data_IF_050216888120
#
_entry.id   IF_050216888120
#
_cell.length_a   1.000
_cell.length_b   1.000
_cell.length_c   1.000
_cell.angle_alpha   90.00
_cell.angle_beta   90.00
_cell.angle_gamma   90.00
#
_symmetry.space_group_name_H-M   'P 1'
#
loop_
_entity.id
_entity.type
_entity.pdbx_description
1 polymer ?
#
# COMPACT_ATOMS: atom_id res chain seq x y z
N UNK A 1 -23.68 24.55 18.09
CA UNK A 1 -24.46 23.26 16.93
C UNK A 1 -23.43 22.48 17.57
N UNK A 2 -24.29 20.99 17.46
CA UNK A 2 -23.53 19.66 18.36
C UNK A 2 -23.06 18.77 16.72
N UNK A 3 -21.70 18.38 16.72
CA UNK A 3 -21.03 17.57 15.38
C UNK A 3 -20.98 16.19 15.98
N UNK A 4 -21.86 15.86 15.76
CA UNK A 4 -22.36 13.62 16.14
C UNK A 4 -21.56 13.02 14.87
N UNK A 5 -21.17 12.33 15.08
CA UNK A 5 -20.62 11.03 14.60
C UNK A 5 -21.35 10.92 12.98
N UNK A 6 -22.34 10.73 13.14
CA UNK A 6 -23.32 10.61 12.11
C UNK A 6 -23.18 11.71 10.93
N UNK A 7 -22.23 12.67 11.24
CA UNK A 7 -21.80 13.44 9.99
C UNK A 7 -21.29 13.46 9.29
N UNK A 8 -19.93 12.51 9.88
CA UNK A 8 -19.21 12.08 9.26
C UNK A 8 -18.89 10.34 8.78
N UNK A 9 -20.21 10.10 8.89
CA UNK A 9 -20.43 8.82 7.92
C UNK A 9 -20.98 9.31 6.49
N UNK A 10 -21.91 10.82 6.73
CA UNK A 10 -23.02 11.02 5.59
C UNK A 10 -21.61 11.70 4.64
N UNK A 11 -20.57 12.65 5.08
CA UNK A 11 -19.54 12.64 4.86
C UNK A 11 -18.76 11.69 3.77
N UNK A 12 -18.69 11.10 4.46
CA UNK A 12 -17.93 9.95 3.68
C UNK A 12 -18.86 9.28 2.47
N UNK A 13 -19.86 8.70 2.46
CA UNK A 13 -20.81 8.69 2.09
C UNK A 13 -21.07 9.56 0.79
N UNK A 14 -20.90 10.54 0.82
CA UNK A 14 -20.98 12.18 -0.42
C UNK A 14 -19.88 12.17 -1.01
N UNK A 15 -18.57 11.67 -0.44
CA UNK A 15 -17.13 11.47 -1.17
C UNK A 15 -17.39 10.30 -2.12
N UNK A 16 -18.26 9.21 -1.84
CA UNK A 16 -17.75 7.68 -1.97
C UNK A 16 -19.10 8.08 -3.36
N UNK A 17 -19.75 8.92 -3.29
CA UNK A 17 -21.40 8.90 -4.45
C UNK A 17 -22.63 8.16 -4.23
N UNK A 18 -22.22 7.77 -2.41
CA UNK A 18 -23.16 6.69 -2.56
C UNK A 18 -24.51 7.59 -1.15
N UNK A 19 -24.72 8.63 -1.21
CA UNK A 19 -25.24 9.40 -0.43
C UNK A 19 -26.26 10.06 -1.29
N UNK A 20 -27.67 9.83 -0.60
CA UNK A 20 -28.80 10.46 -1.12
C UNK A 20 -28.92 12.10 -1.29
N UNK A 21 -29.38 12.50 -2.19
CA UNK A 21 -29.71 14.08 -2.62
C UNK A 21 -30.23 14.67 -1.35
N UNK A 22 -31.38 14.06 -0.48
CA UNK A 22 -31.29 14.24 1.17
C UNK A 22 -30.51 14.46 1.70
N UNK A 23 -29.49 13.90 1.70
CA UNK A 23 -28.46 13.13 2.81
C UNK A 23 -27.16 14.40 2.63
N UNK A 24 -27.13 14.64 1.44
CA UNK A 24 -26.08 15.78 0.65
C UNK A 24 -26.98 17.05 0.92
N UNK A 25 -27.72 17.59 0.73
CA UNK A 25 -28.56 18.82 1.28
C UNK A 25 -28.15 19.25 2.80
N UNK A 26 -28.59 18.10 3.41
CA UNK A 26 -28.36 18.16 4.77
C UNK A 26 -26.55 18.27 5.41
N UNK A 27 -26.06 17.85 5.20
CA UNK A 27 -24.45 17.88 5.15
C UNK A 27 -24.34 19.55 5.07
N UNK A 28 -24.49 19.55 3.77
CA UNK A 28 -24.60 20.97 3.51
C UNK A 28 -24.52 22.23 4.21
N UNK A 29 -25.81 22.15 4.67
CA UNK A 29 -26.71 23.13 5.41
C UNK A 29 -26.08 22.68 6.79
N UNK A 30 -25.59 21.77 7.10
CA UNK A 30 -24.09 21.86 8.41
C UNK A 30 -23.06 22.29 8.90
N UNK A 31 -22.45 22.05 6.88
CA UNK A 31 -20.80 22.40 7.08
C UNK A 31 -20.85 24.03 7.06
N UNK A 32 -21.76 24.84 7.16
CA UNK A 32 -22.09 25.80 6.92
C UNK A 32 -21.54 26.60 8.10
N UNK A 33 -22.06 26.22 9.76
CA UNK A 33 -21.82 26.08 10.76
C UNK A 33 -20.76 25.44 11.73
N UNK A 34 -19.98 24.36 11.28
CA UNK A 34 -19.14 23.51 12.08
C UNK A 34 -18.01 23.25 10.62
N UNK A 35 -16.78 23.93 11.34
CA UNK A 35 -15.26 24.11 11.27
C UNK A 35 -14.69 22.75 11.58
N UNK A 36 -14.93 21.54 12.26
CA UNK A 36 -14.14 20.30 12.30
C UNK A 36 -15.18 19.65 11.17
N UNK A 37 -16.58 19.64 10.69
CA UNK A 37 -16.91 18.92 9.45
C UNK A 37 -16.48 19.46 8.11
N UNK A 38 -15.80 20.96 8.23
CA UNK A 38 -15.47 21.75 6.92
C UNK A 38 -13.61 20.63 6.74
N UNK A 39 -13.05 20.66 7.77
CA UNK A 39 -12.07 19.94 8.06
C UNK A 39 -11.91 18.93 7.80
N UNK A 40 -12.53 18.33 7.66
CA UNK A 40 -13.09 16.70 7.89
C UNK A 40 -13.45 16.32 6.11
N UNK A 41 -14.38 17.23 5.51
CA UNK A 41 -14.47 17.14 4.01
C UNK A 41 -12.91 17.51 3.28
N UNK A 42 -12.35 18.94 3.60
CA UNK A 42 -11.04 19.00 2.97
C UNK A 42 -9.90 17.98 2.82
N UNK A 43 -10.20 16.88 4.08
CA UNK A 43 -9.40 15.75 4.45
C UNK A 43 -9.52 14.61 3.03
N UNK A 44 -10.91 14.39 3.72
CA UNK A 44 -11.29 13.40 2.42
C UNK A 44 -11.18 13.53 0.51
N UNK A 45 -11.28 14.95 0.53
CA UNK A 45 -10.90 16.10 -0.78
C UNK A 45 -9.54 15.44 -1.29
N UNK A 46 -8.40 16.18 -0.59
CA UNK A 46 -7.34 15.14 -0.61
C UNK A 46 -6.76 14.27 -0.37
N UNK A 47 -7.67 13.05 -0.11
CA UNK A 47 -7.49 11.57 0.10
C UNK A 47 -7.71 11.58 -1.41
N UNK A 48 -8.87 11.58 -1.99
CA UNK A 48 -9.69 11.61 -3.22
C UNK A 48 -8.66 12.18 -4.51
N UNK A 49 -8.37 13.33 -4.02
CA UNK A 49 -7.46 14.09 -5.44
C UNK A 49 -6.21 12.62 -5.52
N UNK A 50 -5.49 12.42 -4.76
CA UNK A 50 -4.32 11.99 -4.25
C UNK A 50 -4.76 10.39 -4.92
N UNK A 51 -5.84 9.59 -4.69
CA UNK A 51 -6.26 8.70 -5.32
C UNK A 51 -6.57 8.71 -7.25
N UNK A 52 -7.58 9.79 -7.20
CA UNK A 52 -7.97 10.02 -8.65
C UNK A 52 -6.54 10.48 -10.03
N UNK A 53 -5.27 11.16 -9.05
CA UNK A 53 -4.29 11.37 -10.10
C UNK A 53 -3.22 9.65 -10.74
N UNK A 54 -3.74 8.37 -9.64
CA UNK A 54 -3.54 7.15 -9.77
C UNK A 54 -4.67 6.34 -11.14
N UNK A 55 -5.61 7.58 -11.51
CA UNK A 55 -6.51 6.69 -12.49
C UNK A 55 -6.51 7.09 -14.21
N UNK A 56 -5.45 7.85 -14.33
CA UNK A 56 -5.33 8.78 -15.42
C UNK A 56 -4.28 7.72 -16.27
N UNK A 57 -4.13 6.64 -16.57
CA UNK A 57 -3.41 5.39 -17.23
C UNK A 57 -3.69 4.42 -18.01
N UNK A 58 -5.39 4.46 -18.12
CA UNK A 58 -6.40 3.55 -18.75
C UNK A 58 -7.40 4.11 -19.38
N UNK A 59 -6.91 4.83 -20.23
CA UNK A 59 -7.63 4.97 -21.82
C UNK A 59 -6.70 6.12 -22.69
N UNK A 60 -6.63 5.57 -24.06
CA UNK A 60 -6.14 5.98 -25.54
C UNK A 60 -5.23 6.74 -25.52
N UNK A 61 -4.50 6.02 -26.29
CA UNK A 61 -3.61 6.32 -27.43
C UNK A 61 -3.83 6.73 -28.94
N UNK A 62 -3.51 8.12 -29.25
CA UNK A 62 -3.23 7.61 -30.66
C UNK A 62 -1.36 8.54 -31.13
N UNK A 63 -0.71 8.30 -31.66
CA UNK A 63 0.49 8.95 -32.01
C UNK A 63 0.25 10.37 -33.10
N UNK A 64 1.34 11.30 -33.88
CA UNK A 64 1.94 11.96 -33.50
C UNK A 64 2.01 13.13 -34.90
N UNK A 65 2.60 14.18 -34.05
CA UNK A 65 3.39 15.23 -35.15
C UNK A 65 3.01 16.13 -35.85
N UNK A 66 3.09 17.66 -36.03
CA UNK A 66 4.40 18.75 -36.13
C UNK A 66 4.65 19.63 -35.93
N UNK A 67 6.15 19.99 -35.35
CA UNK A 67 6.13 21.57 -35.18
C UNK A 67 6.07 22.73 -36.22
N UNK A 68 6.42 23.63 -36.11
CA UNK A 68 7.75 24.31 -36.16
C UNK A 68 8.44 25.22 -35.08
N UNK A 69 9.64 25.24 -35.65
CA UNK A 69 11.05 25.94 -35.10
C UNK A 69 10.53 27.77 -35.44
N UNK A 70 11.16 28.31 -34.50
CA UNK A 70 11.64 29.61 -35.09
C UNK A 70 12.62 30.20 -33.92
N UNK A 71 13.67 30.17 -34.53
CA UNK A 71 15.59 31.43 -34.05
C UNK A 71 15.54 32.35 -33.76
N UNK A 72 16.34 33.02 -32.59
CA UNK A 72 16.99 34.39 -32.79
C UNK A 72 16.98 34.53 -31.53
N UNK A 73 17.71 34.96 -30.65
CA UNK A 73 19.10 35.65 -31.40
C UNK A 73 19.85 36.20 -30.42
N UNK A 74 21.39 36.73 -30.37
CA UNK A 74 22.52 36.76 -29.47
C UNK A 74 22.27 38.63 -28.68
N UNK A 75 22.74 38.22 -27.60
CA UNK A 75 23.80 39.99 -27.12
C UNK A 75 22.52 40.86 -26.09
N UNK A 76 23.24 41.66 -25.45
CA UNK A 76 24.44 42.16 -25.08
C UNK A 76 24.06 43.33 -23.84
N UNK A 77 24.72 42.94 -22.62
CA UNK A 77 25.35 44.00 -21.66
C UNK A 77 25.16 45.12 -21.23
N UNK A 78 24.06 45.84 -20.54
CA UNK A 78 24.40 46.60 -20.08
C UNK A 78 23.99 46.73 -18.32
N UNK A 79 24.64 47.75 -17.24
CA UNK A 79 24.84 47.30 -16.58
C UNK A 79 24.19 48.65 -15.48
N UNK A 80 23.33 48.42 -13.85
CA UNK A 80 23.58 48.82 -12.93
C UNK A 80 22.71 50.47 -12.77
N UNK A 81 22.06 50.76 -11.50
CA UNK A 81 21.31 49.96 -10.38
C UNK A 81 19.87 50.83 -10.60
N UNK A 82 18.76 50.22 -9.47
CA UNK A 82 18.08 51.24 -8.56
C UNK A 82 17.29 50.07 -7.95
N UNK A 83 17.45 50.42 -6.79
CA UNK A 83 16.22 49.71 -5.66
C UNK A 83 15.29 49.93 -5.71
N UNK A 84 14.83 48.26 -4.75
CA UNK A 84 13.64 48.39 -3.79
C UNK A 84 13.57 46.91 -3.08
N UNK A 85 12.95 47.28 -2.20
CA UNK A 85 13.44 46.37 -1.12
C UNK A 85 11.82 44.77 -1.65
N UNK A 86 12.14 43.70 -1.52
CA UNK A 86 10.83 42.60 -1.10
C UNK A 86 11.58 41.49 -1.84
N UNK A 87 12.69 40.83 -1.04
CA UNK A 87 13.29 39.27 -1.72
C UNK A 87 14.15 38.68 -0.81
N UNK A 88 13.65 38.34 0.74
CA UNK A 88 14.19 37.96 1.73
C UNK A 88 13.11 37.06 2.36
N UNK A 89 12.15 36.38 1.49
CA UNK A 89 10.80 35.71 1.87
C UNK A 89 10.72 34.40 0.90
N UNK A 90 11.50 34.60 -0.16
CA UNK A 90 10.91 33.42 -1.57
C UNK A 90 12.14 32.39 -1.66
N UNK A 91 13.22 32.42 -0.52
CA UNK A 91 14.03 31.26 -0.56
C UNK A 91 14.07 30.09 0.10
N UNK A 92 13.25 30.57 1.43
CA UNK A 92 13.51 29.70 2.49
C UNK A 92 11.57 28.29 2.13
N UNK A 93 10.96 28.82 1.12
CA UNK A 93 10.04 27.65 0.21
C UNK A 93 9.94 26.72 -0.17
N UNK A 94 11.33 27.25 -1.24
CA UNK A 94 11.71 25.88 -2.07
C UNK A 94 12.56 25.05 -1.59
N UNK A 95 13.06 25.34 -0.32
CA UNK A 95 13.69 23.76 0.48
C UNK A 95 12.92 23.13 0.97
N UNK A 96 12.03 23.32 1.55
CA UNK A 96 10.69 22.25 2.44
C UNK A 96 10.12 21.48 1.06
N UNK A 97 10.27 21.63 -0.15
CA UNK A 97 9.47 20.66 -1.13
C UNK A 97 10.83 19.65 -1.20
N UNK A 98 12.28 19.75 -1.27
CA UNK A 98 13.11 18.79 -1.22
C UNK A 98 13.58 18.12 -0.02
N UNK A 99 13.27 18.47 1.22
CA UNK A 99 13.01 17.50 2.33
C UNK A 99 12.15 16.06 1.98
N UNK A 100 13.19 15.44 1.58
CA UNK A 100 12.14 13.87 2.02
C UNK A 100 11.91 13.98 3.45
N UNK A 101 10.62 13.84 3.49
CA UNK A 101 10.14 13.52 4.77
C UNK A 101 10.15 12.12 4.47
N UNK A 102 10.74 11.89 5.68
CA UNK A 102 10.98 10.54 5.87
C UNK A 102 9.39 9.51 5.73
N UNK A 103 9.48 8.83 4.47
CA UNK A 103 8.27 8.55 4.43
C UNK A 103 8.75 7.47 5.39
N UNK A 104 7.32 7.65 6.22
CA UNK A 104 7.39 6.12 7.77
C UNK A 104 6.44 5.45 6.32
N UNK A 105 7.82 4.41 5.58
CA UNK A 105 7.46 3.29 5.18
C UNK A 105 6.84 2.60 6.31
N UNK A 106 5.49 2.07 5.97
CA UNK A 106 5.42 1.73 6.64
C UNK A 106 6.31 0.01 7.00
N UNK A 107 6.73 -0.40 8.33
CA UNK A 107 7.91 -1.34 8.56
C UNK A 107 7.33 -2.44 7.94
N UNK A 108 8.12 -3.32 7.12
CA UNK A 108 7.97 -4.53 6.51
C UNK A 108 6.84 -5.48 7.21
N UNK A 109 6.89 -5.56 8.58
CA UNK A 109 5.75 -6.09 9.18
C UNK A 109 4.17 -5.47 8.74
N UNK A 110 4.04 -4.04 8.59
CA UNK A 110 2.91 -3.65 7.90
C UNK A 110 2.65 -3.71 6.85
N UNK A 111 3.39 -3.70 5.60
CA UNK A 111 3.55 -4.42 4.65
C UNK A 111 2.79 -5.25 4.50
N UNK A 112 3.95 -6.56 5.27
CA UNK A 112 3.37 -8.13 5.28
C UNK A 112 1.84 -8.46 6.12
N UNK A 113 1.50 -7.57 6.58
CA UNK A 113 0.25 -7.36 7.00
C UNK A 113 -0.78 -6.85 6.15
N UNK A 114 -0.69 -5.52 5.58
CA UNK A 114 -1.36 -4.73 4.48
C UNK A 114 -2.05 -5.97 3.40
N UNK A 115 -0.86 -6.86 3.02
CA UNK A 115 -0.95 -7.64 1.79
C UNK A 115 -1.93 -8.99 2.18
N UNK A 116 -1.74 -9.35 3.36
CA UNK A 116 -2.55 -10.48 3.87
C UNK A 116 -4.13 -10.25 4.07
N UNK A 117 -3.92 -9.24 4.78
CA UNK A 117 -5.64 -8.51 4.81
C UNK A 117 -6.04 -8.32 3.83
N UNK A 118 -5.36 -7.65 2.54
CA UNK A 118 -5.76 -7.48 1.25
C UNK A 118 -6.27 -8.62 0.48
N UNK A 119 -5.39 -9.67 0.90
CA UNK A 119 -5.89 -11.14 -0.24
C UNK A 119 -7.17 -11.53 0.57
N UNK A 120 -7.54 -11.73 1.60
CA UNK A 120 -8.16 -12.25 2.05
C UNK A 120 -9.83 -11.40 1.88
N UNK A 121 -9.59 -10.00 2.05
CA UNK A 121 -10.82 -9.40 1.35
C UNK A 121 -11.73 -9.60 -0.06
N UNK A 122 -10.62 -9.95 -0.55
CA UNK A 122 -11.19 -10.41 -1.54
C UNK A 122 -12.28 -11.43 -2.23
N UNK A 123 -13.19 -11.30 -3.06
CA UNK A 123 -14.36 -12.42 -3.38
C UNK A 123 -13.23 -13.98 -4.32
N UNK A 124 -12.29 -13.62 -4.88
CA UNK A 124 -10.56 -14.36 -4.64
C UNK A 124 -9.57 -13.58 -4.47
N UNK A 125 -9.50 -14.99 -3.50
CA UNK A 125 -7.85 -14.51 -2.66
C UNK A 125 -6.81 -14.90 -3.36
N UNK A 126 -6.68 -15.85 -4.16
CA UNK A 126 -5.87 -16.71 -4.70
C UNK A 126 -5.85 -16.18 -6.91
N UNK A 127 -4.73 -16.06 -7.10
CA UNK A 127 -4.78 -15.99 -8.64
C UNK A 127 -4.40 -17.47 -9.47
N UNK A 128 -4.10 -18.46 -8.50
CA UNK A 128 -4.32 -19.80 -9.05
C UNK A 128 -4.55 -20.51 -7.36
N UNK A 129 -5.98 -21.12 -7.56
CA UNK A 129 -6.85 -21.81 -6.57
C UNK A 129 -6.48 -23.23 -6.88
N UNK A 130 -5.47 -24.21 -5.37
CA UNK A 130 -5.53 -25.34 -5.43
C UNK A 130 -5.37 -25.59 -4.29
N UNK A 131 -5.46 -27.10 -4.05
CA UNK A 131 -5.22 -27.67 -2.32
C UNK A 131 -4.03 -28.59 -2.61
N UNK A 132 -3.37 -28.70 -4.06
CA UNK A 132 -2.55 -29.75 -4.11
C UNK A 132 -0.52 -28.91 -4.38
N UNK A 133 -0.18 -29.35 -3.09
CA UNK A 133 1.16 -28.97 -3.11
C UNK A 133 1.97 -28.94 -4.51
N UNK A 134 1.94 -29.82 -5.12
CA UNK A 134 2.47 -30.12 -6.40
C UNK A 134 2.48 -29.07 -7.45
N UNK A 135 1.07 -29.19 -7.54
CA UNK A 135 0.53 -28.17 -8.67
C UNK A 135 0.73 -26.32 -7.81
N UNK A 136 0.56 -25.95 -7.06
CA UNK A 136 1.10 -24.63 -6.28
C UNK A 136 2.20 -24.34 -6.87
N UNK A 137 3.07 -25.68 -5.92
CA UNK A 137 4.88 -25.36 -6.66
C UNK A 137 4.80 -25.33 -8.16
N UNK A 138 4.39 -26.04 -8.76
CA UNK A 138 4.66 -25.94 -10.41
C UNK A 138 3.81 -24.62 -10.95
N UNK A 139 3.18 -23.94 -10.35
CA UNK A 139 2.54 -22.53 -10.65
C UNK A 139 3.26 -21.58 -10.32
N UNK A 140 4.10 -21.73 -9.14
CA UNK A 140 5.13 -20.59 -8.54
C UNK A 140 6.12 -20.60 -9.30
N UNK A 141 6.63 -21.67 -9.62
CA UNK A 141 7.80 -21.75 -10.62
C UNK A 141 7.60 -21.47 -11.98
N UNK A 142 6.49 -21.47 -12.70
CA UNK A 142 6.04 -20.92 -14.02
C UNK A 142 5.65 -19.35 -13.91
N UNK A 143 5.27 -19.04 -13.12
CA UNK A 143 4.75 -17.26 -13.05
C UNK A 143 5.50 -16.25 -12.07
N UNK A 144 6.71 -17.37 -11.34
CA UNK A 144 7.65 -16.33 -10.71
C UNK A 144 8.81 -16.51 -10.90
N UNK A 145 9.54 -17.96 -11.85
CA UNK A 145 10.87 -17.94 -11.96
C UNK A 145 11.87 -18.55 -11.41
N UNK A 146 10.71 -18.84 -10.19
CA UNK A 146 11.92 -19.54 -8.65
C UNK A 146 11.04 -21.03 -8.20
N UNK A 147 11.63 -22.11 -7.65
CA UNK A 147 11.12 -22.83 -6.71
C UNK A 147 10.91 -22.29 -5.46
N UNK A 148 9.90 -22.86 -4.81
CA UNK A 148 9.38 -23.12 -3.45
C UNK A 148 9.11 -24.40 -2.74
N UNK A 149 9.50 -24.23 -1.54
CA UNK A 149 9.07 -25.16 -0.69
C UNK A 149 6.92 -24.68 -0.58
N UNK A 150 6.36 -25.85 -0.81
CA UNK A 150 4.68 -25.82 -0.23
C UNK A 150 4.82 -26.68 1.13
N UNK A 151 4.52 -26.00 2.84
CA UNK A 151 4.78 -27.01 3.60
C UNK A 151 3.08 -27.49 3.60
N UNK A 152 3.51 -28.83 4.12
CA UNK A 152 1.69 -29.15 4.80
C UNK A 152 1.94 -28.51 6.53
N UNK A 153 0.79 -27.85 6.57
CA UNK A 153 0.78 -27.33 7.90
C UNK A 153 -0.62 -28.08 9.02
N UNK A 154 0.08 -28.31 10.00
CA UNK A 154 -1.07 -29.08 10.83
C UNK A 154 -2.42 -28.05 10.88
N UNK A 155 -3.40 -28.85 10.85
CA UNK A 155 -5.04 -28.32 10.93
C UNK A 155 -5.47 -27.18 10.17
N UNK A 156 -4.13 -27.04 8.49
CA UNK A 156 -4.61 -25.58 7.86
C UNK A 156 -4.87 -26.37 6.15
N UNK A 157 -5.63 -25.47 6.09
CA UNK A 157 -6.11 -26.00 4.34
C UNK A 157 -5.18 -25.47 3.13
N UNK A 158 -4.44 -26.02 2.63
CA UNK A 158 -3.62 -24.89 1.26
C UNK A 158 -4.83 -24.52 0.94
N UNK A 159 -5.25 -23.16 0.28
CA UNK A 159 -6.40 -22.95 -0.78
C UNK A 159 -5.35 -21.78 -2.09
N UNK A 160 -4.55 -21.93 -1.92
CA UNK A 160 -3.75 -21.70 -3.12
C UNK A 160 -2.21 -20.44 -3.47
N UNK A 161 -2.38 -20.04 -3.91
CA UNK A 161 -0.91 -19.36 -4.58
C UNK A 161 -1.26 -17.78 -5.05
N UNK A 162 -0.90 -16.91 -4.97
CA UNK A 162 -0.58 -15.27 -5.58
C UNK A 162 1.11 -15.07 -5.71
N UNK A 163 0.86 -14.01 -6.85
CA UNK A 163 1.81 -12.98 -6.79
C UNK A 163 1.76 -12.01 -5.78
N UNK A 164 2.96 -11.72 -4.99
CA UNK A 164 2.87 -10.43 -4.02
C UNK A 164 3.79 -9.68 -4.19
N UNK A 165 4.01 -8.33 -4.17
CA UNK A 165 5.29 -7.39 -4.32
C UNK A 165 5.44 -6.58 -2.44
N UNK A 166 6.08 -7.00 -1.93
CA UNK A 166 6.55 -6.22 -0.80
C UNK A 166 8.22 -6.14 -0.67
N UNK A 167 7.93 -4.75 -0.22
CA UNK A 167 9.76 -4.26 0.31
C UNK A 167 10.29 -3.86 -1.34
N UNK A 168 9.45 -3.77 -2.21
CA UNK A 168 9.55 -2.91 -3.76
C UNK A 168 10.23 -4.28 -4.50
N UNK A 169 10.13 -5.70 -4.06
CA UNK A 169 10.83 -6.90 -4.57
C UNK A 169 9.22 -7.77 -4.88
N UNK A 170 9.27 -8.79 -5.70
CA UNK A 170 8.43 -9.69 -6.28
C UNK A 170 8.48 -10.73 -5.15
N UNK A 171 7.82 -11.61 -4.74
CA UNK A 171 7.85 -12.48 -3.90
C UNK A 171 5.91 -13.36 -4.17
N UNK A 172 6.44 -15.35 -3.86
CA UNK A 172 5.24 -15.78 -3.91
C UNK A 172 4.52 -15.50 -2.01
N UNK A 173 3.00 -15.55 -2.92
CA UNK A 173 2.21 -15.66 -1.21
C UNK A 173 1.05 -16.89 -1.37
N UNK A 174 1.26 -17.76 -0.53
CA UNK A 174 0.84 -18.84 -0.22
C UNK A 174 -0.13 -18.35 0.97
N UNK A 175 -1.57 -19.23 0.49
CA UNK A 175 -2.76 -18.59 1.23
C UNK A 175 -3.13 -19.89 1.96
N UNK A 176 -3.46 -20.11 3.14
CA UNK A 176 -4.07 -21.06 3.72
C UNK A 176 -5.11 -20.65 4.99
N UNK A 177 -5.79 -21.48 5.02
CA UNK A 177 -6.77 -21.43 6.33
C UNK A 177 -6.37 -22.43 7.48
N UNK A 178 -6.34 -22.07 8.81
CA UNK A 178 -6.55 -22.65 10.01
C UNK A 178 -7.62 -23.22 10.96
N UNK A 179 -8.45 -23.72 10.41
CA UNK A 179 -10.28 -23.63 11.04
C UNK A 179 -10.79 -22.40 10.12
N UNK A 180 -10.98 -21.23 10.85
CA UNK A 180 -11.47 -19.96 10.09
C UNK A 180 -10.66 -19.03 10.16
N UNK A 181 -9.16 -19.25 10.92
CA UNK A 181 -8.01 -18.08 10.36
C UNK A 181 -7.31 -18.08 9.12
N UNK A 182 -7.06 -17.23 8.97
CA UNK A 182 -6.25 -16.08 7.65
C UNK A 182 -5.39 -16.46 7.79
N UNK A 183 -4.45 -17.31 7.08
CA UNK A 183 -2.98 -17.46 7.03
C UNK A 183 -2.04 -17.18 5.71
N UNK A 184 -0.88 -16.59 5.59
CA UNK A 184 -0.39 -16.34 4.57
C UNK A 184 1.18 -16.22 4.84
N UNK A 185 1.64 -17.08 3.80
CA UNK A 185 3.02 -17.63 3.82
C UNK A 185 3.66 -16.67 2.73
N UNK A 186 4.56 -15.96 2.75
CA UNK A 186 5.19 -15.02 1.98
C UNK A 186 7.16 -15.63 1.92
N UNK A 187 7.09 -16.26 0.61
CA UNK A 187 8.33 -17.55 0.32
C UNK A 187 9.37 -16.08 -0.87
N UNK A 188 10.34 -15.83 -0.52
CA UNK A 188 11.02 -14.30 -1.08
C UNK A 188 11.82 -15.52 -1.65
N UNK A 189 12.13 -15.15 -2.95
CA UNK A 189 13.55 -15.50 -3.66
C UNK A 189 14.68 -15.63 -2.79
N UNK A 190 15.81 -16.39 -2.93
CA UNK A 190 17.02 -16.23 -2.31
C UNK A 190 17.72 -15.40 -2.95
N UNK A 191 18.22 -14.88 -2.21
CA UNK A 191 19.21 -13.69 -2.61
C UNK A 191 18.43 -12.26 -2.90
N UNK A 192 17.13 -12.16 -2.33
CA UNK A 192 16.55 -10.73 -2.35
C UNK A 192 16.92 -10.27 -1.07
N UNK A 193 16.27 -9.02 -1.45
CA UNK A 193 16.33 -7.90 0.13
C UNK A 193 15.25 -8.44 1.01
N UNK A 194 14.51 -9.30 0.43
CA UNK A 194 13.14 -9.49 1.43
C UNK A 194 13.66 -10.76 2.37
N UNK A 195 14.47 -11.95 1.46
CA UNK A 195 14.67 -12.94 2.07
C UNK A 195 15.84 -12.34 3.12
N UNK A 196 16.86 -11.56 3.16
CA UNK A 196 17.60 -10.70 3.94
C UNK A 196 16.95 -10.42 5.02
N UNK A 197 15.92 -9.76 4.55
CA UNK A 197 14.65 -9.34 5.86
C UNK A 197 14.28 -10.16 6.66
N UNK A 198 14.15 -11.48 6.13
CA UNK A 198 13.28 -12.75 6.98
C UNK A 198 14.71 -12.99 7.59
N UNK A 199 15.50 -13.27 7.42
CA UNK A 199 16.92 -13.69 8.19
C UNK A 199 17.16 -12.72 8.95
N UNK A 200 17.02 -11.23 8.75
CA UNK A 200 17.23 -10.26 10.36
C UNK A 200 15.67 -10.63 10.99
N UNK A 201 14.70 -10.97 10.76
CA UNK A 201 13.88 -10.63 11.48
C UNK A 201 13.72 -11.73 12.14
N UNK A 202 14.30 -13.32 11.50
CA UNK A 202 14.05 -14.16 12.60
C UNK A 202 15.58 -14.65 13.64
N UNK A 203 16.56 -13.81 13.32
CA UNK A 203 17.25 -13.79 14.73
C UNK A 203 16.83 -12.63 16.00
N UNK A 204 15.72 -11.84 15.67
CA UNK A 204 15.48 -11.17 16.67
C UNK A 204 15.00 -11.81 17.87
N UNK A 205 15.41 -11.81 18.74
CA UNK A 205 14.29 -12.40 20.61
C UNK A 205 12.65 -12.45 20.15
N UNK A 206 12.54 -14.00 19.51
CA UNK A 206 10.69 -13.96 19.25
C UNK A 206 10.65 -14.68 17.77
N UNK A 207 11.68 -13.74 16.96
CA UNK A 207 11.22 -14.19 15.59
C UNK A 207 9.86 -14.00 15.21
N UNK A 208 9.67 -13.51 15.68
CA UNK A 208 8.00 -12.36 15.58
C UNK A 208 7.80 -11.15 16.06
N UNK A 209 6.95 -10.45 15.25
CA UNK A 209 6.55 -8.97 15.37
C UNK A 209 4.82 -8.84 15.63
N UNK A 210 4.24 -7.75 15.45
CA UNK A 210 2.75 -7.33 15.09
C UNK A 210 2.53 -6.40 14.28
N UNK A 211 2.36 -6.19 13.08
CA UNK A 211 2.12 -5.54 12.51
C UNK A 211 0.74 -4.30 13.07
N UNK A 212 0.76 -3.25 12.39
CA UNK A 212 0.33 -1.71 12.52
C UNK A 212 -1.58 -2.47 13.08
N UNK A 213 -1.87 -3.15 12.09
CA UNK A 213 -3.63 -3.61 12.63
C UNK A 213 -3.87 -4.77 13.27
N UNK A 214 -2.45 -5.35 13.89
CA UNK A 214 -2.39 -6.20 15.13
C UNK A 214 -2.47 -8.01 14.50
N UNK A 215 -2.10 -8.14 13.60
CA UNK A 215 -1.52 -9.27 12.66
C UNK A 215 -0.51 -9.48 13.04
N UNK A 216 0.17 -10.85 13.46
CA UNK A 216 1.31 -11.49 14.18
C UNK A 216 1.78 -11.53 12.49
N UNK A 217 3.29 -10.99 12.92
CA UNK A 217 4.05 -11.63 11.45
C UNK A 217 5.40 -12.24 11.94
N UNK A 218 5.39 -13.10 11.70
CA UNK A 218 6.46 -14.76 12.57
C UNK A 218 7.99 -14.51 10.77
N UNK A 219 8.63 -14.64 11.36
CA UNK A 219 9.89 -15.34 10.27
C UNK A 219 10.83 -16.53 10.46
N UNK A 220 11.12 -17.01 9.68
CA UNK A 220 12.09 -17.90 9.90
C UNK A 220 13.12 -17.64 8.25
N UNK A 221 14.70 -17.89 7.99
CA UNK A 221 15.68 -17.91 7.05
C UNK A 221 14.32 -18.16 5.42
N UNK A 222 14.30 -16.89 4.61
CA UNK A 222 13.68 -17.32 3.26
C UNK A 222 12.15 -16.77 3.52
N UNK A 223 11.42 -16.87 5.04
CA UNK A 223 10.24 -17.09 4.98
C UNK A 223 9.76 -16.25 5.83
N UNK A 224 8.47 -15.15 5.59
CA UNK A 224 7.69 -15.08 6.57
C UNK A 224 5.97 -15.73 6.70
N UNK A 225 5.30 -15.70 7.59
CA UNK A 225 4.04 -16.08 8.07
C UNK A 225 2.99 -14.91 8.80
N UNK A 226 2.04 -14.76 8.03
CA UNK A 226 1.55 -13.68 8.90
C UNK A 226 -0.15 -14.46 9.33
N UNK A 227 -0.64 -14.26 10.26
CA UNK A 227 -1.56 -14.67 10.89
C UNK A 227 -2.29 -13.49 11.73
N UNK A 228 -3.76 -13.85 12.05
CA UNK A 228 -4.35 -12.97 13.07
C UNK A 228 -3.29 -12.92 14.67
N UNK A 229 -3.28 -14.17 14.84
CA UNK A 229 -2.84 -14.67 15.98
C UNK A 229 -1.32 -15.41 16.00
N UNK A 230 -0.68 -14.97 16.92
CA UNK A 230 0.94 -15.38 17.03
C UNK A 230 0.98 -16.94 17.24
N UNK A 231 0.22 -17.50 17.40
CA UNK A 231 0.16 -18.92 17.84
C UNK A 231 -0.05 -19.74 16.09
N UNK A 232 -0.59 -19.55 15.09
CA UNK A 232 -0.54 -19.82 13.79
C UNK A 232 0.07 -19.44 13.28
N UNK A 233 1.00 -17.86 13.16
CA UNK A 233 1.49 -17.54 12.69
C UNK A 233 3.00 -18.56 13.00
N UNK A 234 3.95 -18.87 13.91
CA UNK A 234 4.74 -19.60 14.60
C UNK A 234 4.60 -21.05 14.06
N UNK A 235 3.18 -21.34 14.25
CA UNK A 235 2.85 -22.77 14.04
C UNK A 235 3.86 -23.08 12.20
N UNK A 236 2.95 -21.91 11.34
CA UNK A 236 3.37 -22.04 10.17
C UNK A 236 4.67 -22.22 9.90
N UNK A 237 5.76 -21.20 10.26
CA UNK A 237 6.89 -21.39 10.53
C UNK A 237 7.89 -21.99 10.67
N UNK A 238 7.01 -22.77 11.82
CA UNK A 238 8.02 -23.77 12.51
C UNK A 238 7.79 -25.14 11.57
N UNK A 239 6.96 -25.75 11.00
CA UNK A 239 6.03 -26.24 9.56
C UNK A 239 7.29 -26.63 8.60
N UNK A 240 8.41 -25.80 8.62
CA UNK A 240 9.23 -25.79 7.56
C UNK A 240 11.11 -26.40 8.48
#
# INVERSE_FOLDING_TARGET
MVCEERWMEILSACQDGEATAAEVAEVQAHLVGCARCQKSRETFQRIHQAFGELRLDADSAPLPAPRPSLASGLRTRRRWPVLTAGALAAATLVALVWVPLPRHGSGLADELEARHLTAFARAAPCEFSSSDPAAVRAWVASNLGYNVEVPTIPDATLLGARRCTVHGGVTASLLYRRGEEALSLFLPRAGTAIETEATRMSRVRSGCTVGRLGAAVCARPGLFAVAETQGTALAAVESF
#
